data_IF_495919833065
#
_entry.id   IF_495919833065
#
_cell.length_a   1.000
_cell.length_b   1.000
_cell.length_c   1.000
_cell.angle_alpha   90.00
_cell.angle_beta   90.00
_cell.angle_gamma   90.00
#
_symmetry.space_group_name_H-M   'P 1'
#
loop_
_entity.id
_entity.type
_entity.pdbx_description
1 polymer ?
#
# COMPACT_ATOMS: atom_id res chain seq x y z
N UNK A 1 16.51 0.75 -24.26
CA UNK A 1 16.55 1.28 -25.10
C UNK A 1 16.14 0.59 -26.35
N UNK A 2 16.69 -0.91 -26.34
CA UNK A 2 17.05 -2.10 -27.45
C UNK A 2 15.59 -3.09 -27.80
N UNK A 3 15.09 -3.23 -26.34
CA UNK A 3 13.96 -3.92 -26.20
C UNK A 3 12.82 -3.41 -27.16
N UNK A 4 12.23 -3.89 -27.82
CA UNK A 4 10.93 -3.50 -28.64
C UNK A 4 11.47 -2.52 -29.69
N UNK A 5 12.76 -2.19 -30.39
CA UNK A 5 13.35 -1.46 -30.52
C UNK A 5 13.33 0.21 -29.85
N UNK A 6 12.80 0.19 -28.43
CA UNK A 6 12.81 1.08 -27.77
C UNK A 6 10.72 1.81 -27.64
N UNK A 7 9.93 1.28 -28.68
CA UNK A 7 9.10 1.68 -28.89
C UNK A 7 8.19 1.19 -27.34
N UNK A 8 8.42 1.27 -26.25
CA UNK A 8 7.96 1.56 -24.97
C UNK A 8 7.87 2.68 -24.13
N UNK A 9 6.35 3.28 -23.70
CA UNK A 9 6.19 4.31 -23.25
C UNK A 9 7.43 4.64 -21.51
N UNK A 10 7.53 3.24 -21.38
CA UNK A 10 8.31 3.22 -20.02
C UNK A 10 9.64 3.33 -20.45
N UNK A 11 10.33 3.15 -21.77
CA UNK A 11 11.42 3.26 -22.38
C UNK A 11 13.04 4.09 -21.45
N UNK A 12 13.68 3.90 -21.03
CA UNK A 12 14.42 5.17 -20.55
C UNK A 12 14.86 6.02 -21.89
N UNK A 13 14.54 7.45 -21.83
CA UNK A 13 14.67 8.20 -22.56
C UNK A 13 15.68 9.62 -21.74
N UNK A 14 16.39 9.55 -20.76
CA UNK A 14 17.11 10.18 -20.08
C UNK A 14 18.29 9.41 -19.08
N UNK A 15 18.68 9.73 -19.28
CA UNK A 15 20.17 9.20 -18.51
C UNK A 15 20.85 10.29 -17.70
N UNK A 16 20.88 10.69 -16.31
CA UNK A 16 21.22 11.65 -15.88
C UNK A 16 22.44 10.79 -14.69
N UNK A 17 24.00 11.16 -14.99
CA UNK A 17 24.63 10.41 -14.15
C UNK A 17 25.42 11.77 -13.41
N UNK A 18 26.43 11.50 -12.43
CA UNK A 18 27.14 12.46 -11.86
C UNK A 18 27.98 12.88 -12.93
N UNK A 19 28.31 14.34 -13.25
CA UNK A 19 29.10 14.68 -14.19
C UNK A 19 30.98 13.88 -14.04
N UNK A 20 31.37 13.53 -13.02
CA UNK A 20 33.01 12.82 -13.16
C UNK A 20 32.40 11.63 -13.90
N UNK A 21 31.44 11.01 -14.05
CA UNK A 21 31.12 9.39 -14.72
C UNK A 21 30.49 9.40 -15.76
N UNK A 22 30.31 10.39 -16.37
CA UNK A 22 29.74 10.84 -17.52
C UNK A 22 30.04 9.46 -18.70
N UNK A 23 31.65 9.82 -18.51
CA UNK A 23 32.65 9.68 -19.60
C UNK A 23 32.91 8.29 -19.70
N UNK A 24 32.67 7.39 -18.64
CA UNK A 24 32.95 5.81 -18.18
C UNK A 24 31.32 5.45 -18.34
N UNK A 25 30.56 6.04 -18.01
CA UNK A 25 29.15 5.26 -18.29
C UNK A 25 28.45 5.26 -20.01
N UNK A 26 29.45 6.51 -20.67
CA UNK A 26 29.25 6.54 -22.29
C UNK A 26 29.53 5.27 -22.48
N UNK A 27 30.88 5.09 -22.14
CA UNK A 27 31.87 4.26 -22.94
C UNK A 27 31.45 3.05 -22.63
N UNK A 28 30.76 2.11 -21.20
CA UNK A 28 30.05 1.25 -21.16
C UNK A 28 28.93 1.12 -21.94
N UNK A 29 28.17 2.29 -22.03
CA UNK A 29 27.08 2.14 -22.66
C UNK A 29 27.53 1.81 -24.53
N UNK A 30 28.16 2.96 -25.08
CA UNK A 30 28.48 2.45 -26.32
C UNK A 30 29.18 0.80 -26.75
N UNK A 31 30.10 0.20 -25.92
CA UNK A 31 30.62 -1.15 -26.18
C UNK A 31 29.45 -1.46 -26.21
N UNK A 32 28.34 -2.00 -25.30
CA UNK A 32 27.33 -3.02 -24.69
C UNK A 32 26.52 -2.36 -26.06
N UNK A 33 25.93 -1.23 -26.13
CA UNK A 33 24.92 -1.12 -27.72
C UNK A 33 25.82 -1.23 -28.72
N UNK A 34 26.97 -1.44 -29.45
CA UNK A 34 27.39 -1.57 -30.43
C UNK A 34 27.66 -3.20 -31.22
N UNK A 35 27.02 -4.10 -30.03
CA UNK A 35 26.99 -5.52 -29.92
C UNK A 35 25.74 -5.45 -30.65
N UNK A 36 24.62 -4.67 -30.69
CA UNK A 36 23.10 -5.39 -30.79
C UNK A 36 22.64 -4.97 -32.72
N UNK A 37 22.75 -6.61 -32.63
CA UNK A 37 22.69 -6.96 -33.99
C UNK A 37 21.35 -6.55 -34.76
N UNK A 38 21.12 -4.95 -35.34
CA UNK A 38 20.24 -5.27 -35.87
C UNK A 38 19.54 -5.66 -36.98
N UNK A 39 18.14 -5.83 -37.46
CA UNK A 39 17.78 -7.25 -39.15
C UNK A 39 16.48 -7.62 -38.29
N UNK A 40 15.95 -8.16 -39.51
CA UNK A 40 14.97 -9.24 -39.52
C UNK A 40 15.10 -10.00 -38.63
N UNK A 41 14.02 -9.90 -37.24
CA UNK A 41 13.56 -11.01 -36.08
C UNK A 41 13.82 -12.29 -36.22
N UNK A 42 13.36 -12.62 -37.92
CA UNK A 42 13.36 -14.40 -37.97
C UNK A 42 15.22 -14.98 -37.99
N UNK A 43 15.82 -13.82 -38.13
CA UNK A 43 17.23 -13.98 -38.98
C UNK A 43 17.97 -14.22 -36.73
N UNK A 44 18.58 -15.65 -36.90
CA UNK A 44 19.75 -16.07 -36.21
C UNK A 44 20.20 -15.34 -35.71
N UNK A 45 20.82 -14.73 -34.58
CA UNK A 45 21.81 -13.87 -34.09
C UNK A 45 21.22 -12.17 -33.67
N UNK A 46 20.08 -11.60 -34.46
CA UNK A 46 19.34 -10.51 -34.32
C UNK A 46 18.68 -10.53 -32.93
N UNK A 47 19.37 -9.18 -32.75
CA UNK A 47 18.79 -8.61 -31.53
C UNK A 47 18.04 -7.80 -30.93
N UNK A 48 17.30 -7.14 -32.18
CA UNK A 48 16.90 -5.98 -32.30
C UNK A 48 16.04 -6.07 -33.76
N UNK A 49 14.88 -5.52 -33.83
CA UNK A 49 14.11 -6.07 -34.93
C UNK A 49 13.70 -4.50 -35.48
N UNK A 50 12.68 -4.14 -36.41
CA UNK A 50 12.42 -2.52 -36.74
C UNK A 50 11.04 -2.25 -35.71
N UNK A 51 11.18 -1.19 -36.11
CA UNK A 51 10.37 -0.35 -35.64
C UNK A 51 8.93 -0.52 -36.65
N UNK A 52 7.68 -0.16 -36.06
CA UNK A 52 6.38 -0.33 -36.77
C UNK A 52 6.20 -0.10 -38.06
N UNK A 53 6.74 0.82 -38.75
CA UNK A 53 6.11 1.22 -39.90
C UNK A 53 7.39 2.37 -40.71
N UNK A 54 7.88 2.65 -41.50
CA UNK A 54 8.37 3.89 -42.13
C UNK A 54 8.41 5.57 -41.80
N UNK A 55 7.29 5.49 -41.57
CA UNK A 55 6.41 6.94 -41.00
C UNK A 55 7.35 7.14 -39.28
N UNK A 56 7.29 5.96 -38.35
CA UNK A 56 7.92 5.97 -37.41
C UNK A 56 9.55 6.32 -37.23
N UNK A 57 10.38 5.32 -38.45
CA UNK A 57 11.17 5.68 -38.60
C UNK A 57 11.51 7.11 -38.84
N UNK A 58 10.88 7.71 -39.66
CA UNK A 58 11.13 9.13 -40.13
C UNK A 58 10.86 10.64 -38.70
N UNK A 59 9.55 9.65 -38.01
CA UNK A 59 9.86 10.43 -36.94
C UNK A 59 10.63 10.47 -35.77
N UNK A 60 11.15 9.31 -35.75
CA UNK A 60 12.39 9.26 -34.47
C UNK A 60 13.58 9.55 -35.19
N UNK A 61 13.84 9.73 -36.45
CA UNK A 61 14.76 10.67 -37.22
C UNK A 61 14.59 11.87 -37.26
N UNK A 62 13.31 12.71 -36.86
CA UNK A 62 13.35 14.16 -37.37
C UNK A 62 13.72 14.40 -36.06
N UNK A 63 12.66 13.42 -34.36
CA UNK A 63 13.36 13.80 -33.07
C UNK A 63 14.68 14.09 -32.55
N UNK A 64 15.78 12.94 -33.49
CA UNK A 64 16.94 13.14 -33.07
C UNK A 64 17.69 13.98 -33.85
N UNK A 65 16.76 14.91 -34.96
CA UNK A 65 17.60 15.69 -35.87
C UNK A 65 17.48 17.38 -34.63
N UNK A 66 15.87 17.07 -34.52
CA UNK A 66 15.91 18.35 -33.49
C UNK A 66 16.57 18.56 -32.07
N UNK A 67 17.45 17.06 -31.33
CA UNK A 67 17.67 17.17 -30.46
C UNK A 67 19.28 17.82 -30.44
N UNK A 68 19.56 17.42 -31.74
CA UNK A 68 21.38 17.55 -32.20
C UNK A 68 21.40 19.26 -32.65
N UNK A 69 20.15 19.71 -33.44
CA UNK A 69 20.13 20.91 -33.27
C UNK A 69 20.01 21.95 -32.37
N UNK A 70 19.68 21.29 -31.02
CA UNK A 70 19.80 21.56 -29.88
C UNK A 70 20.94 21.81 -29.16
N UNK A 71 21.73 21.20 -29.89
CA UNK A 71 23.55 21.32 -29.25
C UNK A 71 23.89 19.82 -28.42
N UNK A 72 22.92 18.77 -28.75
CA UNK A 72 22.96 17.25 -28.42
C UNK A 72 24.20 16.78 -29.07
N UNK A 73 24.99 15.74 -28.50
CA UNK A 73 25.96 15.37 -29.54
C UNK A 73 25.96 13.65 -29.92
N UNK A 74 26.16 13.29 -31.01
CA UNK A 74 25.86 12.11 -31.21
C UNK A 74 27.16 10.87 -30.46
N UNK A 75 27.11 9.67 -29.63
CA UNK A 75 28.22 8.73 -29.16
C UNK A 75 28.10 7.85 -29.88
N UNK A 76 26.82 7.19 -30.44
CA UNK A 76 26.61 6.15 -31.17
C UNK A 76 25.79 6.32 -32.01
N UNK A 77 25.24 5.34 -33.31
CA UNK A 77 24.09 5.77 -34.13
C UNK A 77 23.66 7.25 -35.45
N UNK A 78 22.09 7.44 -34.71
CA UNK A 78 21.81 9.33 -34.97
C UNK A 78 21.47 9.14 -36.32
N UNK A 79 21.97 7.61 -37.06
CA UNK A 79 20.87 7.74 -38.94
C UNK A 79 20.48 6.53 -38.92
N UNK A 80 19.50 6.46 -39.26
CA UNK A 80 18.75 5.48 -40.05
C UNK A 80 18.76 6.24 -41.66
N UNK A 81 19.10 4.80 -42.37
CA UNK A 81 18.74 4.57 -43.85
C UNK A 81 17.11 4.83 -44.29
N UNK A 82 16.56 5.82 -44.77
CA UNK A 82 15.27 6.29 -44.68
C UNK A 82 15.06 5.41 -46.08
N UNK A 83 15.73 5.24 -46.92
CA UNK A 83 15.39 4.47 -48.48
C UNK A 83 15.39 2.97 -48.28
N UNK A 84 16.14 2.25 -46.90
CA UNK A 84 15.78 0.94 -46.61
C UNK A 84 14.62 0.40 -46.57
N UNK A 85 14.66 -0.88 -47.27
CA UNK A 85 13.08 -1.44 -47.02
C UNK A 85 13.93 -2.28 -45.39
N UNK A 86 12.23 -2.34 -44.96
CA UNK A 86 11.89 -2.10 -43.74
C UNK A 86 12.02 -0.72 -42.78
N UNK A 87 11.56 -0.82 -41.35
CA UNK A 87 11.37 0.39 -40.49
C UNK A 87 12.53 0.14 -39.55
N UNK A 88 14.38 0.06 -39.95
CA UNK A 88 15.18 -0.13 -39.12
C UNK A 88 15.73 0.83 -38.78
N UNK A 89 16.14 1.11 -37.57
CA UNK A 89 16.92 2.19 -36.50
C UNK A 89 17.88 1.85 -35.50
N UNK A 90 18.95 2.61 -36.02
CA UNK A 90 20.26 1.76 -34.91
C UNK A 90 20.06 2.22 -33.49
N UNK A 91 20.59 1.39 -32.41
CA UNK A 91 20.63 2.22 -31.14
C UNK A 91 21.41 3.23 -31.16
N UNK A 92 20.83 4.15 -30.65
CA UNK A 92 21.60 5.74 -30.56
C UNK A 92 21.37 6.65 -29.25
N UNK A 93 22.65 6.86 -28.77
CA UNK A 93 22.92 6.80 -27.89
C UNK A 93 23.70 8.77 -27.82
N UNK A 94 23.01 9.52 -27.56
CA UNK A 94 23.08 11.09 -27.35
C UNK A 94 23.18 11.27 -26.35
N UNK A 95 24.80 12.56 -26.40
CA UNK A 95 24.96 13.08 -24.83
C UNK A 95 24.46 14.85 -25.20
N UNK A 96 23.99 15.25 -24.13
CA UNK A 96 23.29 16.45 -23.69
C UNK A 96 24.87 17.50 -22.97
N UNK A 97 25.79 17.90 -22.95
CA UNK A 97 26.55 18.71 -22.40
C UNK A 97 25.62 19.46 -21.54
N UNK A 98 24.63 20.86 -21.69
CA UNK A 98 24.52 21.48 -20.80
C UNK A 98 22.77 21.38 -20.76
N UNK A 99 22.13 20.43 -20.26
CA UNK A 99 20.92 20.26 -20.16
C UNK A 99 20.11 21.27 -19.50
N UNK A 100 20.31 22.05 -18.68
CA UNK A 100 19.61 23.17 -18.35
C UNK A 100 18.99 23.98 -19.66
N UNK A 101 20.26 24.36 -20.20
CA UNK A 101 20.26 25.42 -21.21
C UNK A 101 19.39 24.48 -22.33
N UNK A 102 19.34 23.22 -22.81
CA UNK A 102 18.62 22.61 -23.46
C UNK A 102 17.32 22.18 -23.20
N UNK A 103 16.01 22.75 -23.25
CA UNK A 103 14.90 22.77 -22.91
C UNK A 103 14.58 21.34 -24.33
N UNK A 104 15.01 21.23 -25.30
CA UNK A 104 14.20 19.97 -25.77
C UNK A 104 14.57 18.78 -25.60
N UNK A 105 15.89 18.55 -24.95
CA UNK A 105 16.09 17.60 -24.36
C UNK A 105 14.92 16.83 -23.08
N UNK A 106 14.55 17.88 -22.70
CA UNK A 106 13.28 18.01 -21.76
C UNK A 106 11.93 17.37 -22.18
N UNK A 107 11.39 18.01 -23.40
CA UNK A 107 10.30 18.28 -24.03
C UNK A 107 10.11 17.02 -25.43
N UNK A 108 11.19 16.54 -25.66
CA UNK A 108 11.06 16.01 -27.32
C UNK A 108 11.75 14.46 -26.82
N UNK A 109 10.65 13.76 -27.29
CA UNK A 109 10.64 12.29 -27.12
C UNK A 109 11.31 11.82 -28.53
N UNK A 110 11.82 11.01 -28.73
CA UNK A 110 11.70 9.83 -29.81
C UNK A 110 11.30 8.72 -29.61
N UNK A 111 10.25 8.24 -30.12
CA UNK A 111 10.13 6.74 -29.17
C UNK A 111 10.54 5.87 -30.51
N UNK A 112 11.60 5.73 -30.38
CA UNK A 112 12.34 4.57 -30.73
C UNK A 112 14.22 4.18 -29.79
N UNK A 113 14.80 3.68 -30.95
CA UNK A 113 16.21 3.34 -29.66
C UNK A 113 17.04 3.67 -29.34
N UNK A 114 16.47 5.54 -28.89
CA UNK A 114 17.43 6.42 -28.69
C UNK A 114 17.00 6.62 -27.29
N UNK A 115 18.27 7.35 -26.87
CA UNK A 115 18.33 7.93 -24.90
C UNK A 115 19.18 8.80 -25.10
N UNK A 116 19.04 10.51 -23.93
CA UNK A 116 20.47 11.00 -24.22
C UNK A 116 20.70 10.87 -22.57
N UNK A 117 21.93 10.72 -22.61
CA UNK A 117 22.95 11.05 -21.78
C UNK A 117 23.09 12.53 -20.92
N UNK A 118 22.97 12.85 -19.74
CA UNK A 118 22.99 14.40 -19.32
C UNK A 118 23.88 14.23 -18.36
N UNK A 119 24.74 15.26 -18.02
CA UNK A 119 25.82 15.34 -16.58
C UNK A 119 24.81 15.83 -15.54
N UNK A 120 24.87 15.28 -14.62
CA UNK A 120 24.44 16.16 -13.08
C UNK A 120 25.38 16.79 -11.90
N UNK A 121 25.85 18.27 -12.05
CA UNK A 121 26.86 18.26 -11.34
C UNK A 121 26.42 17.56 -9.60
N UNK A 122 25.03 17.25 -8.90
CA UNK A 122 25.36 17.12 -8.15
C UNK A 122 23.76 16.43 -7.26
N UNK A 123 23.23 15.75 -6.10
CA UNK A 123 22.42 14.74 -6.19
C UNK A 123 20.86 16.02 -6.93
N UNK A 124 21.16 17.11 -6.09
CA UNK A 124 19.80 18.18 -6.77
C UNK A 124 19.71 18.40 -7.32
N UNK A 125 20.61 18.75 -8.50
CA UNK A 125 20.21 18.99 -9.76
C UNK A 125 20.05 17.46 -11.18
N UNK A 126 21.03 16.27 -10.19
CA UNK A 126 20.01 15.35 -10.92
C UNK A 126 18.65 15.37 -10.81
N UNK A 127 18.00 15.30 -9.94
CA UNK A 127 17.18 15.55 -8.78
C UNK A 127 15.88 16.44 -10.25
N UNK A 128 16.62 17.81 -9.91
CA UNK A 128 16.05 18.82 -10.87
C UNK A 128 15.77 18.10 -12.47
N UNK A 129 17.06 17.99 -13.02
CA UNK A 129 16.56 17.02 -14.31
C UNK A 129 15.84 15.86 -14.22
N UNK A 130 15.51 14.86 -12.98
CA UNK A 130 14.75 13.96 -13.18
C UNK A 130 12.91 14.96 -13.58
N UNK A 131 12.46 15.67 -12.39
CA UNK A 131 11.21 16.54 -12.40
C UNK A 131 11.09 17.10 -13.89
N UNK A 132 12.84 18.06 -14.59
CA UNK A 132 12.15 18.69 -16.32
C UNK A 132 11.49 17.94 -16.87
N UNK A 133 11.59 16.93 -17.16
CA UNK A 133 10.48 16.25 -17.92
C UNK A 133 8.93 16.02 -18.00
N UNK A 134 8.13 16.98 -17.10
CA UNK A 134 7.01 17.65 -17.00
C UNK A 134 5.92 16.70 -16.52
N UNK A 135 6.66 15.58 -15.74
CA UNK A 135 5.89 14.05 -15.88
C UNK A 135 6.10 13.01 -16.33
N UNK A 136 6.22 11.93 -15.69
CA UNK A 136 6.92 10.70 -16.23
C UNK A 136 5.93 9.72 -15.79
N UNK A 137 6.00 8.34 -16.83
CA UNK A 137 5.55 7.05 -16.02
C UNK A 137 6.20 6.52 -14.98
N UNK A 138 7.40 6.16 -15.31
CA UNK A 138 8.43 5.54 -14.89
C UNK A 138 9.81 6.07 -14.42
N UNK A 139 10.40 6.32 -13.69
CA UNK A 139 12.21 6.05 -13.48
C UNK A 139 12.83 5.30 -12.69
N UNK A 140 14.08 5.54 -13.27
CA UNK A 140 14.68 4.36 -11.87
C UNK A 140 16.09 5.25 -10.99
N UNK A 141 16.41 4.88 -9.58
CA UNK A 141 17.10 5.73 -9.25
C UNK A 141 18.16 4.33 -9.19
N UNK A 142 19.77 4.68 -9.11
CA UNK A 142 20.72 3.11 -8.79
C UNK A 142 21.37 4.26 -7.72
N UNK A 143 20.92 3.53 -6.20
CA UNK A 143 22.29 3.88 -5.67
C UNK A 143 22.11 2.94 -4.58
N UNK A 144 23.24 2.40 -3.72
CA UNK A 144 23.36 2.09 -2.13
C UNK A 144 22.79 2.88 -1.32
N UNK A 145 22.76 3.96 -1.34
CA UNK A 145 22.84 5.01 0.02
C UNK A 145 21.13 4.53 0.25
N UNK A 146 20.85 4.23 1.24
CA UNK A 146 19.42 4.54 2.12
C UNK A 146 18.97 6.31 2.06
N UNK A 147 20.01 6.81 2.02
CA UNK A 147 19.56 8.40 2.87
C UNK A 147 19.51 9.42 0.99
N UNK A 148 19.90 8.45 0.13
CA UNK A 148 19.82 9.35 -1.25
C UNK A 148 18.38 8.83 -1.72
N UNK A 149 18.11 7.38 -1.59
CA UNK A 149 16.84 7.15 -1.90
C UNK A 149 15.79 7.53 -1.45
N UNK A 150 15.94 7.93 0.09
CA UNK A 150 14.84 8.45 0.84
C UNK A 150 14.33 9.86 0.09
N UNK A 151 15.73 10.89 0.17
CA UNK A 151 15.37 12.14 -0.21
C UNK A 151 14.87 12.10 -1.57
N UNK A 152 15.47 11.48 -2.41
CA UNK A 152 14.93 11.12 -3.94
C UNK A 152 13.72 11.06 -4.26
N UNK A 153 12.85 10.03 -3.06
CA UNK A 153 11.53 9.41 -3.16
C UNK A 153 11.06 10.60 -2.46
N UNK A 154 11.29 11.13 -1.12
CA UNK A 154 10.36 12.12 -1.29
C UNK A 154 9.87 13.60 -1.87
N UNK A 155 11.05 13.87 -2.85
CA UNK A 155 11.20 15.00 -3.88
C UNK A 155 10.42 14.72 -5.28
N UNK A 156 10.86 13.39 -5.47
CA UNK A 156 10.45 13.06 -7.12
C UNK A 156 9.21 12.44 -7.27
N UNK A 157 8.61 11.36 -6.29
CA UNK A 157 7.45 10.95 -6.24
C UNK A 157 6.54 11.48 -6.92
N UNK A 158 6.01 12.18 -6.79
CA UNK A 158 4.88 13.39 -6.98
C UNK A 158 4.95 13.81 -8.69
N UNK A 159 6.28 13.60 -9.13
CA UNK A 159 6.27 13.49 -10.88
C UNK A 159 6.76 12.25 -11.52
N UNK A 160 6.44 11.11 -10.92
CA UNK A 160 6.39 9.89 -11.71
C UNK A 160 5.80 8.75 -11.15
N UNK A 161 4.55 8.44 -12.04
CA UNK A 161 4.09 7.16 -11.30
C UNK A 161 4.31 6.11 -10.84
N UNK A 162 6.12 5.59 -11.18
CA UNK A 162 6.50 5.00 -10.66
C UNK A 162 7.82 5.09 -10.44
N UNK A 163 8.71 4.47 -9.22
CA UNK A 163 10.01 4.83 -9.19
C UNK A 163 10.62 3.54 -9.00
N UNK A 164 11.44 2.97 -9.66
CA UNK A 164 12.09 1.38 -9.07
C UNK A 164 13.45 2.45 -8.47
N UNK A 165 14.06 2.09 -7.28
CA UNK A 165 15.09 1.67 -6.84
C UNK A 165 16.28 0.33 -6.71
N UNK A 166 17.44 0.85 -7.52
CA UNK A 166 17.92 -0.40 -7.78
C UNK A 166 19.17 -0.39 -7.26
N UNK A 167 19.87 -1.37 -6.62
CA UNK A 167 20.94 -1.60 -6.07
C UNK A 167 21.61 -3.07 -6.19
N UNK A 168 22.61 -3.43 -5.66
CA UNK A 168 23.26 -4.93 -5.90
C UNK A 168 22.50 -6.15 -5.49
N UNK A 169 21.63 -5.64 -4.01
CA UNK A 169 21.05 -6.84 -3.93
C UNK A 169 19.84 -6.94 -4.49
N UNK A 170 19.12 -6.46 -4.70
CA UNK A 170 17.57 -6.37 -5.75
C UNK A 170 17.70 -6.42 -7.47
N UNK A 171 19.21 -6.18 -7.74
CA UNK A 171 19.64 -6.29 -9.19
C UNK A 171 19.46 -7.78 -9.79
N UNK A 172 19.14 -8.50 -9.14
CA UNK A 172 19.20 -10.43 -9.07
C UNK A 172 17.74 -10.74 -9.65
N UNK A 173 16.98 -10.12 -8.78
CA UNK A 173 15.45 -10.09 -8.98
C UNK A 173 14.67 -8.78 -9.16
N UNK A 174 15.39 -7.86 -10.26
CA UNK A 174 14.58 -6.40 -10.72
C UNK A 174 13.46 -7.03 -11.88
N UNK A 175 12.55 -6.66 -11.58
CA UNK A 175 11.64 -7.16 -12.84
C UNK A 175 11.47 -6.06 -13.52
N UNK A 176 12.62 -4.60 -13.64
CA UNK A 176 13.29 -4.10 -14.91
C UNK A 176 12.23 -2.88 -14.70
N UNK A 177 13.10 -1.74 -15.07
CA UNK A 177 12.89 -0.10 -15.18
C UNK A 177 11.11 -0.38 -15.83
N UNK A 178 11.20 -0.63 -17.05
CA UNK A 178 10.31 -0.70 -18.52
C UNK A 178 9.20 -1.72 -18.10
N UNK A 179 8.90 -2.61 -16.87
CA UNK A 179 8.24 -3.59 -17.03
C UNK A 179 6.73 -2.89 -15.65
N UNK A 180 5.90 -2.81 -16.93
CA UNK A 180 4.08 -3.06 -16.05
C UNK A 180 3.84 -3.46 -15.01
N UNK A 181 4.24 -4.22 -14.01
CA UNK A 181 4.31 -5.21 -13.24
C UNK A 181 2.17 -5.23 -12.86
N UNK A 182 1.41 -5.69 -12.91
CA UNK A 182 -0.21 -5.61 -12.75
C UNK A 182 -0.07 -5.41 -11.20
N UNK A 183 0.80 -5.50 -10.19
CA UNK A 183 0.12 -5.34 -8.67
C UNK A 183 1.06 -3.67 -8.88
N UNK A 184 1.93 -3.32 -10.12
CA UNK A 184 2.02 -1.91 -9.85
C UNK A 184 1.12 -0.89 -10.35
N UNK A 185 1.26 0.34 -10.04
CA UNK A 185 0.56 1.31 -10.93
C UNK A 185 1.20 1.70 -11.86
N UNK A 186 0.37 2.04 -12.99
CA UNK A 186 1.35 2.03 -14.19
C UNK A 186 0.49 3.09 -14.46
N UNK A 187 1.00 4.40 -14.82
CA UNK A 187 0.61 5.82 -15.00
C UNK A 187 1.50 6.61 -14.50
N UNK A 188 0.99 8.19 -14.39
CA UNK A 188 1.80 9.15 -14.34
C UNK A 188 1.46 10.29 -13.79
N UNK A 189 1.87 11.39 -13.51
CA UNK A 189 1.50 12.77 -13.51
C UNK A 189 1.80 13.79 -14.61
N UNK A 190 1.21 14.96 -15.22
CA UNK A 190 1.74 15.73 -16.03
C UNK A 190 1.53 15.09 -17.35
N UNK A 191 2.99 15.46 -17.99
CA UNK A 191 2.94 15.00 -19.37
C UNK A 191 2.61 13.33 -19.81
N UNK A 192 2.76 12.91 -18.62
CA UNK A 192 2.65 11.36 -18.42
C UNK A 192 0.67 10.95 -18.61
N UNK A 193 0.02 12.12 -18.51
CA UNK A 193 -1.10 12.02 -19.11
C UNK A 193 -2.04 12.06 -17.52
N UNK A 194 -1.72 12.07 -16.42
CA UNK A 194 -2.57 12.10 -14.98
C UNK A 194 -3.13 10.67 -14.44
N UNK A 195 -3.23 9.84 -15.74
CA UNK A 195 -4.05 8.45 -15.57
C UNK A 195 -3.58 7.45 -14.39
N UNK A 196 -4.17 6.11 -14.18
CA UNK A 196 -3.56 5.24 -13.61
C UNK A 196 -4.32 4.16 -13.62
N UNK A 197 -3.61 3.51 -13.73
CA UNK A 197 -3.64 1.68 -14.28
C UNK A 197 -3.23 0.74 -13.40
N UNK A 198 -3.58 -0.38 -13.49
CA UNK A 198 -2.83 -1.67 -12.97
C UNK A 198 -2.76 -1.38 -11.35
N UNK A 199 -2.16 -2.01 -10.89
CA UNK A 199 -2.28 -1.55 -8.84
C UNK A 199 -2.90 -2.18 -8.13
N UNK A 200 -3.37 -3.53 -9.10
CA UNK A 200 -4.47 -4.23 -8.60
C UNK A 200 -6.06 -4.01 -8.36
N UNK A 201 -6.14 -4.17 -6.80
CA UNK A 201 -7.47 -3.54 -6.54
C UNK A 201 -7.76 -2.39 -6.59
N UNK A 202 -6.72 -1.29 -6.94
CA UNK A 202 -6.53 0.11 -7.12
C UNK A 202 -7.36 0.41 -8.73
N UNK A 203 -7.31 -0.58 -9.78
CA UNK A 203 -7.91 -0.40 -10.65
C UNK A 203 -9.42 -0.75 -10.83
N UNK A 204 -9.47 -1.68 -10.08
CA UNK A 204 -11.00 -1.96 -9.53
C UNK A 204 -12.09 -1.02 -9.22
N UNK A 205 -11.00 -0.01 -8.41
CA UNK A 205 -12.24 1.21 -8.10
C UNK A 205 -12.35 2.11 -9.45
N UNK A 206 -11.27 1.99 -10.52
CA UNK A 206 -11.80 2.60 -11.86
C UNK A 206 -13.17 2.78 -12.45
N UNK A 207 -13.66 1.26 -12.40
CA UNK A 207 -14.49 0.28 -13.01
C UNK A 207 -15.83 0.63 -11.92
N UNK A 208 -15.67 1.12 -10.90
CA UNK A 208 -16.80 1.52 -9.97
C UNK A 208 -17.46 2.73 -9.79
N UNK A 209 -19.00 2.66 -9.58
CA UNK A 209 -19.47 4.24 -9.16
C UNK A 209 -19.36 4.13 -7.53
N UNK A 210 -18.63 5.26 -7.00
CA UNK A 210 -18.74 5.47 -5.88
C UNK A 210 -19.84 6.24 -5.04
N UNK A 211 -20.51 5.49 -4.41
CA UNK A 211 -21.78 6.32 -3.66
C UNK A 211 -21.60 6.54 -1.95
N UNK A 212 -21.73 7.58 -1.74
CA UNK A 212 -21.66 8.33 -0.33
C UNK A 212 -23.27 7.89 0.21
N UNK A 213 -23.58 7.18 1.43
CA UNK A 213 -24.70 6.90 2.14
C UNK A 213 -24.80 7.26 3.07
N UNK A 214 -25.65 8.43 3.41
CA UNK A 214 -25.77 8.77 4.92
C UNK A 214 -27.35 8.31 5.17
N UNK A 215 -27.38 8.43 6.85
CA UNK A 215 -28.76 8.18 7.56
C UNK A 215 -28.10 7.47 8.71
N UNK A 216 -29.21 7.42 9.76
CA UNK A 216 -29.03 7.07 11.02
C UNK A 216 -28.34 5.36 11.23
N UNK A 217 -27.85 5.33 12.26
CA UNK A 217 -26.98 4.00 12.24
C UNK A 217 -28.00 2.71 12.70
N UNK A 218 -29.21 2.75 12.65
CA UNK A 218 -29.74 1.61 12.36
C UNK A 218 -30.19 1.36 11.18
N UNK A 219 -30.51 2.72 10.27
CA UNK A 219 -30.68 1.96 8.78
C UNK A 219 -29.15 2.19 7.50
N UNK A 220 -28.56 2.74 8.32
CA UNK A 220 -27.21 2.22 7.90
C UNK A 220 -27.00 0.90 8.08
N UNK A 221 -27.01 0.05 9.18
CA UNK A 221 -27.02 -1.28 9.67
C UNK A 221 -27.99 -1.98 9.07
N UNK A 222 -28.82 -1.75 8.63
CA UNK A 222 -29.97 -2.64 7.95
C UNK A 222 -29.52 -2.75 6.48
N UNK A 223 -28.57 -0.92 5.98
CA UNK A 223 -28.18 -1.08 4.58
C UNK A 223 -27.11 -2.58 4.56
N UNK A 224 -26.13 -1.77 5.24
CA UNK A 224 -25.16 -2.86 5.24
C UNK A 224 -24.59 -4.68 5.54
N UNK A 225 -25.64 -4.66 6.44
CA UNK A 225 -26.13 -6.10 6.91
C UNK A 225 -24.93 -6.00 8.11
N UNK A 226 -24.76 -4.83 8.68
CA UNK A 226 -23.63 -5.24 9.94
C UNK A 226 -24.20 -4.29 10.79
N UNK A 227 -24.00 -4.56 11.94
CA UNK A 227 -24.08 -3.36 13.13
C UNK A 227 -23.86 -2.19 13.33
N UNK A 228 -23.80 -1.09 13.38
CA UNK A 228 -23.55 0.25 13.72
C UNK A 228 -23.20 0.64 15.10
N UNK A 229 -22.86 0.95 15.40
CA UNK A 229 -22.35 2.01 16.90
C UNK A 229 -23.55 2.84 17.10
N UNK A 230 -24.10 2.83 17.70
CA UNK A 230 -25.87 3.71 18.32
C UNK A 230 -26.62 3.09 17.23
N UNK A 231 -26.82 1.85 16.70
CA UNK A 231 -28.15 0.94 15.74
C UNK A 231 -28.54 0.62 17.06
N UNK A 232 -29.89 0.14 16.61
CA UNK A 232 -30.86 -0.52 17.30
C UNK A 232 -30.46 -1.84 17.53
N UNK A 233 -30.58 -2.25 18.65
CA UNK A 233 -29.91 -3.83 19.25
C UNK A 233 -31.27 -4.52 19.69
N UNK A 234 -30.79 -5.93 19.41
CA UNK A 234 -31.94 -7.03 19.77
C UNK A 234 -31.26 -7.76 21.10
N UNK A 235 -32.22 -7.76 22.29
CA UNK A 235 -31.82 -8.32 23.30
C UNK A 235 -32.40 -9.79 23.47
N UNK A 236 -31.63 -11.17 23.59
CA UNK A 236 -32.99 -12.30 23.64
C UNK A 236 -32.14 -12.64 25.12
N UNK A 237 -33.34 -13.67 25.46
CA UNK A 237 -33.02 -14.32 26.79
C UNK A 237 -31.97 -15.62 26.88
N UNK A 238 -31.84 -16.28 25.29
CA UNK A 238 -30.37 -17.06 25.65
C UNK A 238 -29.53 -15.91 24.60
N UNK A 239 -28.28 -16.02 26.39
CA UNK A 239 -26.82 -15.63 25.82
C UNK A 239 -26.33 -15.94 24.57
N UNK A 240 -25.65 -15.00 24.10
CA UNK A 240 -25.40 -14.97 22.45
C UNK A 240 -23.95 -15.87 22.16
N UNK A 241 -23.37 -16.77 23.09
CA UNK A 241 -22.47 -17.38 23.39
C UNK A 241 -23.01 -18.46 23.43
N UNK A 242 -24.26 -19.09 23.31
CA UNK A 242 -24.87 -20.46 23.94
C UNK A 242 -25.47 -20.66 21.94
N UNK A 243 -25.62 -19.60 21.15
CA UNK A 243 -25.98 -19.36 20.28
C UNK A 243 -24.89 -20.15 18.71
N UNK A 244 -25.51 -20.98 18.26
CA UNK A 244 -24.39 -21.34 16.75
C UNK A 244 -24.50 -20.35 15.91
N UNK A 245 -23.85 -20.28 14.71
CA UNK A 245 -23.61 -19.63 14.35
C UNK A 245 -24.72 -18.83 12.93
N UNK A 246 -25.83 -19.71 12.56
CA UNK A 246 -26.79 -19.26 12.03
C UNK A 246 -27.56 -18.33 12.58
N UNK A 247 -27.24 -18.71 14.01
CA UNK A 247 -28.96 -18.62 15.21
C UNK A 247 -28.03 -16.71 15.26
N UNK A 248 -27.31 -16.72 14.93
CA UNK A 248 -26.64 -15.02 15.66
C UNK A 248 -27.13 -14.11 14.57
N UNK A 249 -27.60 -13.16 14.70
CA UNK A 249 -27.44 -11.61 13.75
C UNK A 249 -26.73 -10.73 13.87
N UNK A 250 -26.83 -9.48 13.04
CA UNK A 250 -25.82 -8.53 13.55
C UNK A 250 -26.67 -7.64 14.02
N UNK A 251 -26.77 -6.84 15.33
CA UNK A 251 -27.50 -6.53 16.27
C UNK A 251 -28.18 -7.19 17.73
N UNK A 252 -27.41 -8.42 17.25
CA UNK A 252 -27.91 -9.37 18.91
C UNK A 252 -27.31 -9.05 19.81
N UNK A 253 -27.37 -8.22 20.61
CA UNK A 253 -26.61 -7.83 21.46
C UNK A 253 -26.75 -8.94 23.53
N UNK A 254 -26.03 -8.38 24.07
CA UNK A 254 -25.93 -9.21 25.53
C UNK A 254 -25.20 -7.64 26.27
N UNK A 255 -26.46 -6.81 27.33
CA UNK A 255 -26.03 -5.89 28.42
C UNK A 255 -26.15 -6.56 29.49
N UNK A 256 -24.59 -6.68 30.40
CA UNK A 256 -23.93 -7.23 31.56
C UNK A 256 -24.25 -6.50 32.34
N UNK A 257 -24.57 -7.61 33.82
CA UNK A 257 -24.49 -7.17 34.99
C UNK A 257 -23.61 -5.88 35.15
N UNK A 258 -23.35 -5.07 36.26
CA UNK A 258 -22.09 -4.20 36.60
C UNK A 258 -21.09 -4.60 37.64
N UNK A 259 -19.98 -3.98 37.40
CA UNK A 259 -19.35 -4.55 38.54
C UNK A 259 -18.25 -3.48 38.81
N UNK A 260 -18.45 -3.52 40.35
CA UNK A 260 -17.33 -1.99 40.79
C UNK A 260 -15.79 -2.21 40.74
N UNK A 261 -14.62 -1.89 40.15
CA UNK A 261 -13.73 -1.94 40.81
C UNK A 261 -13.01 -1.10 41.70
N UNK A 262 -12.46 -1.88 42.35
CA UNK A 262 -11.75 -1.54 43.64
C UNK A 262 -10.28 -1.32 43.62
N UNK A 263 -9.74 -0.75 44.74
CA UNK A 263 -8.07 -0.69 44.86
C UNK A 263 -7.29 -1.91 44.97
N UNK A 264 -8.34 -2.91 45.47
CA UNK A 264 -7.77 -4.27 45.74
C UNK A 264 -8.02 -5.43 44.62
N UNK A 265 -8.51 -4.39 43.55
CA UNK A 265 -8.50 -5.10 41.95
C UNK A 265 -7.38 -5.17 41.15
N UNK A 266 -6.80 -3.37 41.61
CA UNK A 266 -5.83 -2.88 41.14
C UNK A 266 -4.32 -3.30 41.46
N UNK A 267 -4.20 -3.81 42.68
CA UNK A 267 -2.90 -4.22 43.44
C UNK A 267 -2.78 -6.10 42.93
N UNK A 268 -4.11 -6.20 42.86
CA UNK A 268 -4.24 -8.06 42.94
C UNK A 268 -3.85 -8.08 40.87
N UNK A 269 -4.29 -7.41 40.14
CA UNK A 269 -3.68 -7.29 39.01
C UNK A 269 -2.54 -6.88 38.66
N UNK A 270 -1.90 -5.96 39.59
CA UNK A 270 -0.74 -5.53 39.22
C UNK A 270 0.77 -6.55 39.86
N UNK A 271 -0.16 -6.96 40.84
CA UNK A 271 0.94 -8.27 41.00
C UNK A 271 0.73 -9.15 40.26
N UNK A 272 -0.68 -9.90 39.26
CA UNK A 272 -0.49 -11.18 38.45
C UNK A 272 0.07 -10.62 36.98
N UNK A 273 -0.14 -9.23 36.85
CA UNK A 273 0.26 -9.09 35.39
C UNK A 273 1.81 -8.30 35.59
N UNK A 274 2.19 -7.99 36.31
CA UNK A 274 3.59 -7.73 36.49
C UNK A 274 3.53 -6.06 36.37
N UNK A 275 2.32 -5.53 35.77
CA UNK A 275 2.48 -3.88 35.66
C UNK A 275 2.02 -3.07 36.99
N UNK A 276 2.90 -2.81 37.55
CA UNK A 276 3.48 -1.63 38.17
C UNK A 276 3.68 -0.05 38.10
N UNK A 277 3.28 0.14 37.24
CA UNK A 277 3.10 1.71 35.98
C UNK A 277 2.51 2.58 37.35
N UNK A 278 3.34 3.85 37.96
CA UNK A 278 3.06 4.94 38.84
C UNK A 278 2.09 5.22 38.92
N UNK A 279 0.84 5.10 37.55
CA UNK A 279 -0.32 5.68 37.42
C UNK A 279 -1.24 5.09 38.25
N UNK A 280 -1.02 3.54 38.41
CA UNK A 280 -1.60 2.29 39.17
C UNK A 280 -1.63 2.20 40.55
N UNK A 281 0.18 2.60 40.72
CA UNK A 281 0.56 2.03 42.27
C UNK A 281 0.85 2.94 43.35
N UNK A 282 1.08 3.90 42.52
CA UNK A 282 1.87 5.04 43.61
C UNK A 282 0.77 6.32 43.40
N UNK A 283 0.47 6.83 44.77
CA UNK A 283 -0.61 7.46 45.13
C UNK A 283 -0.43 8.74 45.11
N UNK A 284 1.00 9.32 44.94
CA UNK A 284 1.49 10.70 45.07
C UNK A 284 2.15 11.05 43.71
N UNK A 285 2.23 9.92 42.96
CA UNK A 285 2.35 10.61 41.90
C UNK A 285 1.23 10.39 40.68
N UNK A 286 0.69 9.70 40.99
CA UNK A 286 -0.91 9.70 40.06
C UNK A 286 -1.14 11.03 40.73
N UNK A 287 -1.28 11.48 41.31
CA UNK A 287 -2.00 12.41 41.84
C UNK A 287 -1.33 13.68 40.97
N UNK A 288 -0.09 14.15 40.97
CA UNK A 288 0.14 14.91 40.00
C UNK A 288 0.30 14.90 38.60
N UNK A 289 -0.04 13.81 38.13
CA UNK A 289 -0.13 13.10 36.73
C UNK A 289 -1.25 13.83 36.14
N UNK A 290 -1.78 14.12 35.01
CA UNK A 290 -2.89 14.07 33.87
C UNK A 290 -4.12 13.21 34.67
N UNK A 291 -4.22 12.18 35.69
CA UNK A 291 -5.24 11.58 35.78
C UNK A 291 -5.79 12.14 37.25
N UNK A 292 -4.88 12.90 38.17
CA UNK A 292 -5.61 13.64 38.99
C UNK A 292 -5.31 12.48 40.32
N UNK A 293 -5.74 11.39 40.13
CA UNK A 293 -5.00 10.40 41.11
C UNK A 293 -5.23 8.98 40.52
N UNK A 294 -4.71 7.82 41.17
CA UNK A 294 -4.75 6.33 40.71
C UNK A 294 -5.84 5.81 39.70
N UNK A 295 -5.26 5.34 38.66
CA UNK A 295 -6.10 4.79 37.68
C UNK A 295 -6.13 3.19 37.81
N UNK A 296 -7.11 2.53 37.13
CA UNK A 296 -7.42 0.94 37.46
C UNK A 296 -6.29 1.11 35.61
N UNK A 297 -6.01 -0.41 35.80
CA UNK A 297 -4.96 -0.64 34.60
C UNK A 297 -5.99 -0.91 33.59
N UNK A 298 -5.79 -0.56 32.36
CA UNK A 298 -6.38 -0.53 30.98
C UNK A 298 -6.64 -2.02 30.80
N UNK A 299 -5.69 -2.88 30.55
CA UNK A 299 -6.02 -4.69 30.38
C UNK A 299 -6.61 -5.34 31.15
N UNK A 300 -6.69 -4.19 32.98
CA UNK A 300 -7.48 -4.93 33.68
C UNK A 300 -9.59 -5.11 33.55
N UNK A 301 -9.45 -3.68 32.93
CA UNK A 301 -10.74 -3.68 32.46
C UNK A 301 -11.24 -3.92 31.23
N UNK A 302 -10.28 -4.72 30.36
CA UNK A 302 -10.42 -5.35 29.31
C UNK A 302 -10.55 -7.01 29.83
N UNK A 303 -9.94 -7.48 31.08
CA UNK A 303 -9.85 -9.09 31.54
C UNK A 303 -11.42 -8.74 32.03
N UNK A 304 -12.09 -7.46 32.81
CA UNK A 304 -12.74 -7.73 33.67
C UNK A 304 -13.59 -7.47 32.59
N UNK A 305 -14.16 -7.32 31.49
CA UNK A 305 -15.09 -7.02 31.01
C UNK A 305 -15.25 -8.37 30.59
N UNK A 306 -14.37 -8.78 29.82
CA UNK A 306 -14.26 -10.34 29.31
C UNK A 306 -15.23 -10.89 30.38
N UNK A 307 -14.75 -11.25 31.96
CA UNK A 307 -15.52 -11.74 32.75
C UNK A 307 -16.85 -11.61 33.02
N UNK A 308 -17.22 -10.51 32.48
CA UNK A 308 -18.96 -10.12 32.80
C UNK A 308 -19.71 -10.51 31.09
N UNK A 309 -18.99 -10.75 30.24
CA UNK A 309 -19.73 -11.07 29.13
C UNK A 309 -19.76 -12.75 28.68
N UNK A 310 -18.67 -13.12 29.02
CA UNK A 310 -18.36 -14.31 28.73
C UNK A 310 -19.10 -15.22 29.31
N UNK A 311 -20.11 -16.40 28.85
CA UNK A 311 -20.24 -17.52 29.57
C UNK A 311 -19.40 -18.57 29.22
N UNK A 312 -18.97 -18.78 30.65
CA UNK A 312 -18.59 -19.89 30.73
C UNK A 312 -18.37 -21.45 30.83
N UNK A 313 -19.56 -21.62 30.00
CA UNK A 313 -20.11 -23.14 30.07
C UNK A 313 -19.37 -23.79 28.26
N UNK A 314 -19.23 -24.99 28.38
CA UNK A 314 -19.16 -25.69 26.92
C UNK A 314 -20.40 -25.30 25.58
N UNK A 315 -20.15 -24.61 24.68
CA UNK A 315 -20.91 -24.42 23.91
C UNK A 315 -20.08 -23.93 22.45
N UNK A 316 -21.15 -23.43 21.39
CA UNK A 316 -21.20 -22.84 20.11
C UNK A 316 -20.11 -22.20 20.07
N UNK A 317 -19.05 -21.54 20.54
CA UNK A 317 -18.04 -20.41 20.74
C UNK A 317 -16.61 -21.21 20.63
N UNK A 318 -15.88 -21.38 20.53
CA UNK A 318 -14.85 -22.39 20.03
C UNK A 318 -13.68 -21.43 20.37
N UNK A 319 -13.55 -20.30 20.13
CA UNK A 319 -11.95 -19.51 20.10
C UNK A 319 -12.19 -18.61 20.11
N UNK A 320 -11.80 -17.28 21.40
CA UNK A 320 -11.52 -15.91 21.39
C UNK A 320 -9.96 -15.99 20.29
N UNK A 321 -10.16 -15.29 19.34
CA UNK A 321 -8.41 -15.60 18.73
C UNK A 321 -8.16 -14.20 18.18
N UNK A 322 -8.51 -12.86 18.44
CA UNK A 322 -8.41 -11.94 18.23
C UNK A 322 -9.08 -10.49 18.64
N UNK A 323 -8.66 -9.53 18.91
CA UNK A 323 -8.93 -7.76 19.01
C UNK A 323 -8.71 -7.28 18.35
N UNK A 324 -9.67 -6.44 18.18
CA UNK A 324 -9.35 -5.12 16.98
C UNK A 324 -9.68 -3.90 17.08
N UNK A 325 -9.28 -2.59 17.14
CA UNK A 325 -10.02 -1.37 17.07
C UNK A 325 -10.06 -1.00 18.51
N UNK A 326 -8.92 -1.58 19.34
CA UNK A 326 -8.73 -1.18 21.08
C UNK A 326 -8.77 0.02 21.18
N UNK A 327 -9.21 0.88 22.05
CA UNK A 327 -9.33 2.17 22.45
C UNK A 327 -9.59 2.15 23.88
N UNK A 328 -8.87 2.76 24.78
CA UNK A 328 -8.83 3.46 25.97
C UNK A 328 -9.41 4.83 26.24
N UNK A 329 -10.97 5.38 26.35
CA UNK A 329 -11.53 6.59 25.60
C UNK A 329 -11.17 7.30 26.90
N UNK A 330 -11.53 6.93 28.54
CA UNK A 330 -11.53 7.62 29.62
C UNK A 330 -10.91 6.54 30.53
N UNK A 331 -10.33 7.25 31.35
CA UNK A 331 -9.90 6.28 32.45
C UNK A 331 -10.90 6.37 33.64
N UNK A 332 -10.91 4.82 33.82
CA UNK A 332 -11.41 4.09 35.08
C UNK A 332 -10.79 4.56 36.61
N UNK A 333 -11.27 4.40 37.26
CA UNK A 333 -10.88 5.43 39.00
C UNK A 333 -11.16 3.96 40.23
N UNK A 334 -10.89 3.84 40.97
CA UNK A 334 -10.96 3.09 41.98
C UNK A 334 -12.33 3.50 42.43
N UNK A 335 -13.21 2.71 42.65
CA UNK A 335 -14.97 3.13 42.93
C UNK A 335 -15.77 3.44 42.01
N UNK A 336 -15.02 3.48 40.86
CA UNK A 336 -16.21 3.58 39.49
C UNK A 336 -16.85 2.35 39.30
N UNK A 337 -17.53 1.94 38.68
CA UNK A 337 -19.03 0.84 38.15
C UNK A 337 -18.92 0.94 36.64
N UNK A 338 -18.44 -0.42 36.13
CA UNK A 338 -18.15 -0.52 34.60
C UNK A 338 -19.42 -1.47 34.52
N UNK A 339 -19.82 -1.48 33.15
CA UNK A 339 -20.74 -2.50 32.61
C UNK A 339 -20.47 -2.57 31.01
N UNK A 340 -20.52 -3.51 30.62
CA UNK A 340 -20.33 -3.86 29.23
C UNK A 340 -21.49 -3.91 28.32
N UNK A 341 -21.48 -3.73 26.91
CA UNK A 341 -22.54 -3.86 26.07
C UNK A 341 -22.00 -4.81 24.89
N UNK A 342 -21.92 -6.24 24.53
CA UNK A 342 -21.75 -6.68 23.21
C UNK A 342 -22.46 -6.90 22.36
N UNK A 343 -22.60 -6.42 21.06
CA UNK A 343 -23.36 -6.56 19.98
C UNK A 343 -22.84 -7.14 18.94
N UNK A 344 -23.19 -8.06 18.20
CA UNK A 344 -22.43 -8.80 17.01
C UNK A 344 -22.72 -8.33 15.55
N UNK A 345 -21.36 -7.33 15.58
CA UNK A 345 -21.17 -6.36 14.54
C UNK A 345 -21.18 -6.87 13.15
N UNK A 346 -20.83 -8.04 13.13
CA UNK A 346 -21.12 -8.93 11.54
C UNK A 346 -20.42 -9.93 11.54
N UNK A 347 -21.07 -10.74 10.64
CA UNK A 347 -20.39 -12.61 10.65
C UNK A 347 -19.61 -12.62 9.58
N UNK A 348 -18.56 -13.24 9.39
CA UNK A 348 -17.91 -13.89 8.14
C UNK A 348 -18.26 -15.32 8.19
N UNK A 349 -18.53 -15.86 7.14
CA UNK A 349 -18.58 -17.12 7.09
C UNK A 349 -17.16 -17.96 6.62
N UNK A 350 -16.46 -18.98 7.24
CA UNK A 350 -15.55 -19.84 6.82
C UNK A 350 -16.11 -20.61 5.99
N UNK A 351 -15.41 -20.70 4.85
CA UNK A 351 -15.82 -22.35 4.03
C UNK A 351 -15.15 -23.23 4.57
N UNK A 352 -15.46 -24.55 4.49
CA UNK A 352 -14.60 -25.65 4.35
C UNK A 352 -13.43 -25.77 3.77
N UNK A 353 -12.44 -26.36 3.92
CA UNK A 353 -11.15 -27.26 3.21
C UNK A 353 -11.66 -28.12 3.03
N UNK A 354 -11.61 -29.17 3.97
CA UNK A 354 -12.04 -30.86 3.78
C UNK A 354 -13.31 -31.39 4.24
N UNK A 355 -13.65 -32.35 4.28
CA UNK A 355 -14.64 -32.92 4.57
C UNK A 355 -14.76 -33.40 6.47
N UNK A 356 -13.52 -33.36 6.72
CA UNK A 356 -13.27 -33.31 8.29
C UNK A 356 -12.99 -31.65 8.95
N UNK A 357 -12.74 -30.72 8.52
CA UNK A 357 -12.57 -29.80 8.91
C UNK A 357 -13.84 -29.40 9.43
N UNK A 358 -14.42 -28.90 10.98
CA UNK A 358 -15.87 -28.88 11.50
C UNK A 358 -16.22 -26.87 11.02
N UNK A 359 -17.61 -27.40 10.43
CA UNK A 359 -18.07 -25.84 9.71
C UNK A 359 -17.85 -24.72 10.96
N UNK A 360 -17.08 -23.59 11.19
CA UNK A 360 -17.47 -22.69 11.38
C UNK A 360 -17.03 -21.32 11.14
N UNK A 361 -17.81 -20.40 11.27
CA UNK A 361 -17.53 -19.35 10.94
C UNK A 361 -16.80 -18.17 12.05
N UNK A 362 -16.64 -16.64 11.45
CA UNK A 362 -16.08 -15.87 12.65
C UNK A 362 -17.47 -14.68 12.83
N UNK A 363 -17.35 -14.66 14.42
CA UNK A 363 -18.31 -13.59 14.77
C UNK A 363 -17.18 -12.21 15.20
N UNK A 364 -17.34 -11.15 14.41
CA UNK A 364 -17.12 -9.79 14.87
C UNK A 364 -18.04 -9.37 16.05
N UNK A 365 -17.81 -9.31 17.51
CA UNK A 365 -17.97 -8.52 18.22
C UNK A 365 -17.90 -7.17 18.43
N UNK A 366 -19.13 -6.18 18.46
CA UNK A 366 -18.42 -4.57 19.07
C UNK A 366 -18.46 -4.85 20.90
N UNK A 367 -17.47 -4.53 20.97
CA UNK A 367 -17.64 -4.41 23.05
C UNK A 367 -17.44 -2.45 23.28
N UNK A 368 -18.68 -2.58 24.21
CA UNK A 368 -18.54 -1.33 24.68
C UNK A 368 -18.72 -1.31 26.18
N UNK A 369 -17.74 -0.69 27.24
CA UNK A 369 -17.21 -0.64 27.73
C UNK A 369 -17.76 1.04 28.71
N UNK A 370 -18.50 1.36 29.64
CA UNK A 370 -19.47 2.48 30.14
C UNK A 370 -19.15 2.24 31.56
N UNK A 371 -18.85 3.67 31.82
CA UNK A 371 -18.37 3.72 33.75
C UNK A 371 -20.38 3.88 34.05
N UNK A 372 -20.49 4.35 35.17
CA UNK A 372 -21.97 4.21 36.15
C UNK A 372 -22.35 5.83 35.62
N UNK A 373 -22.00 6.68 34.82
CA UNK A 373 -22.65 7.96 33.73
C UNK A 373 -22.43 7.56 32.35
N UNK A 374 -22.70 6.08 32.22
CA UNK A 374 -22.74 6.13 30.80
C UNK A 374 -21.63 6.45 29.46
N UNK A 375 -20.87 7.05 30.28
CA UNK A 375 -19.59 7.21 29.61
C UNK A 375 -18.85 6.07 28.80
N UNK A 376 -18.35 5.79 27.45
CA UNK A 376 -17.45 4.95 27.41
C UNK A 376 -16.02 4.92 27.99
N UNK A 377 -15.86 4.17 28.65
CA UNK A 377 -13.82 4.03 28.88
C UNK A 377 -13.27 3.46 28.14
N UNK A 378 -13.76 2.08 27.67
CA UNK A 378 -13.29 1.01 26.43
C UNK A 378 -14.11 0.63 25.25
N UNK A 379 -13.57 0.53 24.13
CA UNK A 379 -14.09 0.60 22.77
C UNK A 379 -13.31 -0.34 22.34
N UNK A 380 -13.92 -1.89 21.71
CA UNK A 380 -12.95 -2.48 20.87
C UNK A 380 -14.09 -3.72 19.93
N UNK A 381 -13.17 -4.44 18.98
CA UNK A 381 -13.87 -5.71 18.66
C UNK A 381 -13.56 -6.80 19.06
N UNK A 382 -14.18 -7.85 19.02
CA UNK A 382 -13.47 -9.16 19.35
C UNK A 382 -13.62 -10.17 18.48
N UNK A 383 -12.92 -10.78 17.97
CA UNK A 383 -13.37 -11.96 16.93
C UNK A 383 -13.32 -13.38 17.58
N UNK A 384 -14.54 -14.14 17.68
CA UNK A 384 -14.75 -15.09 17.73
C UNK A 384 -15.09 -16.12 16.51
N UNK A 385 -14.24 -17.59 16.66
CA UNK A 385 -14.64 -18.84 16.00
C UNK A 385 -16.08 -19.26 16.91
N UNK A 386 -16.88 -19.71 16.01
CA UNK A 386 -17.85 -20.35 16.12
C UNK A 386 -18.56 -21.19 15.13
N UNK A 387 -19.34 -22.47 16.51
CA UNK A 387 -19.59 -23.64 15.16
C UNK A 387 -20.57 -23.22 14.51
N UNK A 388 -20.71 -23.68 13.48
CA UNK A 388 -22.10 -24.15 12.31
C UNK A 388 -22.61 -25.01 12.80
N UNK A 389 -24.23 -25.12 12.16
CA UNK A 389 -24.93 -26.43 12.60
C UNK A 389 -24.99 -27.66 11.53
N UNK A 390 -24.37 -26.77 10.03
CA UNK A 390 -24.15 -27.47 8.81
C UNK A 390 -22.59 -26.98 8.08
N UNK A 391 -22.64 -27.97 7.52
CA UNK A 391 -21.44 -28.32 6.52
C UNK A 391 -21.55 -27.52 5.09
N UNK A 392 -20.58 -26.72 4.74
CA UNK A 392 -20.64 -26.41 3.33
C UNK A 392 -20.09 -26.84 2.16
N UNK A 393 -19.16 -27.86 2.64
CA UNK A 393 -18.21 -28.85 1.79
C UNK A 393 -19.44 -29.81 0.92
N UNK A 394 -18.43 -29.81 -0.50
CA UNK A 394 -19.50 -30.88 -1.63
C UNK A 394 -17.81 -31.23 -2.65
N UNK A 395 -18.11 -32.35 -2.41
CA UNK A 395 -16.82 -33.11 -2.95
C UNK A 395 -17.04 -32.48 -4.18
#
# INVERSE_FOLDING_TARGET
>A
MTTKAGQKCTAIRRIIVPQALVNAVSDALVARLQKVVVGDPAQEGVKMGALVNAEQRADVQEKVNILLAAGCEIRLGGQADLSAAGAFFPPTLLYCPQPDETPAVHATEAFGPVATLMPAQNQRHALQLACAGGGSLAGTLVTADPQIARQFIADAARTHGRIQILNEESAKESTGHGSPLPQLVHGGPGRAGGGEELGGLRAVKHYMQRTAVQGSPTMLAAISKQWVRGAKVEEDRIHPFRKYFEELQPGDSLLTPRRTMTEADIVNFACLSGDHFYAHMDKIAAAESIFGERVVHGYFVLSAAAGLFVDAGVGPVIANYGLESLRFIEPVKPGDTIQVRLTCKRKTLKKQRSAEEKPTGVVEWAVEVFNQHQTPVALYSILTLVARQHGDFVD
#
